data_IF_639675729937
#
_entry.id   IF_639675729937
#
_cell.length_a   1.000
_cell.length_b   1.000
_cell.length_c   1.000
_cell.angle_alpha   90.00
_cell.angle_beta   90.00
_cell.angle_gamma   90.00
#
_symmetry.space_group_name_H-M   'P 1'
#
loop_
_entity.id
_entity.type
_entity.pdbx_description
1 polymer ?
#
# COMPACT_ATOMS: atom_id res chain seq x y z
N UNK A 1 18.10 30.02 -68.90
CA UNK A 1 16.63 29.44 -68.50
C UNK A 1 17.73 28.69 -67.08
N UNK A 2 17.13 29.16 -65.84
CA UNK A 2 17.14 28.61 -64.51
C UNK A 2 16.65 27.37 -64.02
N UNK A 3 16.93 26.83 -63.77
CA UNK A 3 15.79 25.51 -63.12
C UNK A 3 15.75 25.91 -61.92
N UNK A 4 14.93 26.17 -60.95
CA UNK A 4 14.77 26.91 -59.42
C UNK A 4 14.43 25.10 -59.22
N UNK A 5 15.34 24.54 -58.60
CA UNK A 5 14.58 23.14 -58.05
C UNK A 5 13.70 23.22 -56.60
N UNK A 6 12.53 23.38 -56.18
CA UNK A 6 12.40 23.55 -55.24
C UNK A 6 12.27 22.16 -54.46
N UNK A 7 13.27 22.52 -53.20
CA UNK A 7 13.67 21.20 -52.15
C UNK A 7 11.82 21.17 -51.09
N UNK A 8 11.25 20.47 -51.32
CA UNK A 8 9.93 20.05 -50.48
C UNK A 8 10.33 19.49 -49.14
N UNK A 9 10.88 20.18 -48.03
CA UNK A 9 11.33 20.05 -46.83
C UNK A 9 10.17 19.26 -46.29
N UNK A 10 9.52 17.50 -46.53
CA UNK A 10 8.67 17.47 -45.78
C UNK A 10 9.03 17.03 -44.15
N UNK A 11 8.12 18.17 -43.21
CA UNK A 11 8.54 17.99 -42.03
C UNK A 11 7.53 17.08 -41.23
N UNK A 12 8.25 15.90 -41.05
CA UNK A 12 7.35 14.31 -40.15
C UNK A 12 7.45 14.62 -38.66
N UNK A 13 6.25 16.04 -38.87
CA UNK A 13 5.65 15.28 -37.03
C UNK A 13 5.41 14.26 -36.82
N UNK A 14 6.41 13.57 -36.21
CA UNK A 14 6.51 12.42 -35.13
C UNK A 14 5.41 13.19 -33.89
N UNK A 15 4.09 12.58 -34.20
CA UNK A 15 3.56 12.43 -33.02
C UNK A 15 3.79 11.51 -31.97
N UNK A 16 4.62 12.01 -31.18
CA UNK A 16 4.45 10.84 -30.06
C UNK A 16 3.25 10.63 -29.74
N UNK A 17 2.83 9.61 -30.32
CA UNK A 17 1.55 8.95 -29.03
C UNK A 17 1.42 9.03 -28.05
N UNK A 18 1.31 9.84 -26.90
CA UNK A 18 1.32 9.39 -25.34
C UNK A 18 -0.03 8.92 -25.10
N UNK A 19 0.01 7.86 -24.24
CA UNK A 19 -0.98 7.10 -23.80
C UNK A 19 -1.65 8.31 -22.91
N UNK A 20 -2.82 8.47 -23.58
CA UNK A 20 -3.92 9.69 -23.44
C UNK A 20 -5.29 8.61 -22.84
N UNK A 21 -5.81 9.22 -21.55
CA UNK A 21 -7.56 9.25 -21.54
C UNK A 21 -8.20 9.81 -22.73
N UNK A 22 -8.92 8.51 -23.00
CA UNK A 22 -10.21 9.31 -24.12
C UNK A 22 -11.52 9.10 -24.01
N UNK A 23 -12.10 9.16 -22.63
CA UNK A 23 -13.11 9.12 -22.23
C UNK A 23 -13.04 10.48 -21.80
N UNK A 24 -12.04 10.89 -21.28
CA UNK A 24 -12.42 12.71 -20.70
C UNK A 24 -11.42 13.69 -20.96
N UNK A 25 -11.82 15.14 -21.22
CA UNK A 25 -10.66 15.48 -21.83
C UNK A 25 -10.51 16.58 -20.49
N UNK A 26 -9.08 17.10 -20.25
CA UNK A 26 -8.82 17.86 -19.37
C UNK A 26 -9.35 19.11 -19.00
N UNK A 27 -10.28 19.22 -18.11
CA UNK A 27 -11.00 20.18 -17.50
C UNK A 27 -12.36 19.75 -17.47
N UNK A 28 -12.39 18.66 -18.41
CA UNK A 28 -14.17 18.05 -17.73
C UNK A 28 -14.12 17.48 -16.17
N UNK A 29 -15.41 17.30 -15.86
CA UNK A 29 -16.27 17.32 -14.51
C UNK A 29 -16.14 15.53 -14.84
N UNK A 30 -15.11 14.67 -13.83
CA UNK A 30 -15.38 13.20 -13.99
C UNK A 30 -16.72 12.73 -13.07
N UNK A 31 -16.89 12.02 -13.85
CA UNK A 31 -17.84 11.28 -13.02
C UNK A 31 -17.97 10.84 -11.72
N UNK A 32 -18.76 10.48 -10.60
CA UNK A 32 -18.41 9.42 -9.34
C UNK A 32 -18.64 7.61 -9.99
N UNK A 33 -17.63 7.03 -9.19
CA UNK A 33 -17.47 5.64 -8.83
C UNK A 33 -17.16 5.32 -7.71
N UNK A 34 -17.57 4.11 -7.96
CA UNK A 34 -17.06 3.30 -6.36
C UNK A 34 -16.21 1.82 -6.94
N UNK A 35 -15.49 2.08 -6.78
CA UNK A 35 -14.63 0.48 -6.79
C UNK A 35 -14.34 -0.41 -5.56
N UNK A 36 -14.40 -1.62 -5.60
CA UNK A 36 -13.68 -2.16 -4.52
C UNK A 36 -12.40 -2.59 -4.36
N UNK A 37 -11.44 -3.02 -3.32
CA UNK A 37 -10.19 -3.16 -3.48
C UNK A 37 -9.68 -5.00 -3.49
N UNK A 38 -8.76 -5.47 -3.73
CA UNK A 38 -8.60 -6.69 -3.75
C UNK A 38 -8.30 -7.08 -1.99
N UNK A 39 -8.55 -6.01 -0.94
CA UNK A 39 -8.40 -6.17 0.46
C UNK A 39 -10.15 -6.15 1.10
N UNK A 40 -10.97 -5.88 -0.24
CA UNK A 40 -12.36 -6.00 -0.03
C UNK A 40 -12.94 -4.13 0.59
N UNK A 41 -12.06 -3.26 0.72
CA UNK A 41 -12.49 -1.77 0.88
C UNK A 41 -13.05 -1.19 -0.24
N UNK A 42 -14.11 -0.59 -0.23
CA UNK A 42 -14.88 0.31 -1.03
C UNK A 42 -14.40 1.78 -1.11
N UNK A 43 -14.02 2.16 -2.11
CA UNK A 43 -13.39 3.38 -2.60
C UNK A 43 -14.75 4.33 -3.40
N UNK A 44 -14.88 5.09 -2.83
CA UNK A 44 -15.92 6.66 -3.86
C UNK A 44 -14.55 7.63 -3.97
N UNK A 45 -14.94 8.18 -5.65
CA UNK A 45 -14.31 9.18 -5.96
C UNK A 45 -14.93 10.59 -5.19
N UNK A 46 -15.73 10.75 -5.27
CA UNK A 46 -16.50 11.91 -4.63
C UNK A 46 -16.67 11.96 -3.15
N UNK A 47 -16.33 10.86 -2.01
CA UNK A 47 -16.14 10.76 -1.01
C UNK A 47 -14.16 11.36 -0.54
N UNK A 48 -14.16 11.25 -1.37
CA UNK A 48 -12.63 11.09 -1.31
C UNK A 48 -12.13 12.67 -1.95
N UNK A 49 -12.94 13.79 -2.97
CA UNK A 49 -12.47 14.86 -3.39
C UNK A 49 -13.44 16.02 -2.25
N UNK A 50 -14.71 15.53 -1.94
CA UNK A 50 -15.07 15.77 -0.61
C UNK A 50 -14.25 16.39 0.45
N UNK A 51 -13.61 15.15 0.78
CA UNK A 51 -12.43 15.64 1.66
C UNK A 51 -11.57 16.38 1.35
N UNK A 52 -11.39 16.94 0.00
CA UNK A 52 -9.86 18.09 -0.17
C UNK A 52 -8.95 17.24 -0.95
N UNK A 53 -9.03 16.32 -1.10
CA UNK A 53 -8.06 15.18 -1.73
C UNK A 53 -7.63 15.39 -3.17
N UNK A 54 -6.75 15.40 -3.76
CA UNK A 54 -6.16 15.56 -5.32
C UNK A 54 -6.57 13.58 -5.81
N UNK A 55 -6.76 13.07 -6.56
CA UNK A 55 -6.75 11.71 -6.87
C UNK A 55 -5.74 11.63 -7.89
N UNK A 56 -4.91 10.29 -7.47
CA UNK A 56 -4.28 9.91 -8.53
C UNK A 56 -4.66 8.59 -8.78
N UNK A 57 -5.01 8.10 -10.28
CA UNK A 57 -5.26 7.03 -10.79
C UNK A 57 -4.11 6.23 -11.83
N UNK A 58 -3.86 5.30 -11.19
CA UNK A 58 -2.69 4.46 -12.25
C UNK A 58 -3.59 3.48 -12.55
N UNK A 59 -3.76 3.25 -14.21
CA UNK A 59 -4.42 2.53 -14.76
C UNK A 59 -3.42 1.38 -15.13
N UNK A 60 -3.96 -0.09 -14.73
CA UNK A 60 -2.67 -1.10 -15.70
C UNK A 60 -3.47 -2.34 -15.78
N UNK A 61 -3.02 -2.88 -15.78
CA UNK A 61 -2.65 -5.06 -16.44
C UNK A 61 -1.31 -5.72 -15.73
N UNK A 62 -1.60 -6.46 -15.60
CA UNK A 62 -1.12 -7.59 -15.05
C UNK A 62 0.55 -7.92 -15.62
N UNK A 63 -0.07 -8.21 -17.03
CA UNK A 63 1.05 -8.53 -17.65
C UNK A 63 1.86 -7.23 -18.31
N UNK A 64 1.29 -6.53 -18.33
CA UNK A 64 1.89 -5.12 -18.76
C UNK A 64 3.41 -4.53 -18.20
N UNK A 65 4.08 -4.64 -19.06
CA UNK A 65 5.74 -4.46 -19.05
C UNK A 65 6.35 -2.91 -18.17
N UNK A 66 5.48 -2.60 -19.11
CA UNK A 66 5.98 -0.55 -18.39
C UNK A 66 5.19 -0.39 -17.18
N UNK A 67 4.21 -1.00 -17.02
CA UNK A 67 3.40 -0.71 -15.22
C UNK A 67 4.12 -1.66 -14.46
N UNK A 68 4.75 -2.34 -14.82
CA UNK A 68 5.45 -3.22 -13.63
C UNK A 68 6.65 -2.23 -12.65
N UNK A 69 7.12 -1.45 -14.39
CA UNK A 69 8.49 -0.86 -13.96
C UNK A 69 7.80 0.62 -13.21
N UNK A 70 6.56 1.13 -13.37
CA UNK A 70 5.77 2.15 -12.61
C UNK A 70 5.41 2.44 -11.41
N UNK A 71 4.91 0.45 -11.21
CA UNK A 71 4.23 0.17 -9.30
C UNK A 71 5.27 0.65 -8.20
N UNK A 72 6.17 0.29 -8.24
CA UNK A 72 6.86 1.15 -7.79
C UNK A 72 7.64 2.32 -6.71
N UNK A 73 7.38 2.95 -8.27
CA UNK A 73 7.35 4.72 -7.90
C UNK A 73 6.21 5.42 -7.41
N UNK A 74 5.18 4.64 -8.08
CA UNK A 74 3.61 5.14 -7.58
C UNK A 74 3.14 4.45 -6.06
N UNK A 75 3.74 3.60 -5.66
CA UNK A 75 3.61 3.22 -4.35
C UNK A 75 4.49 3.90 -3.40
N UNK A 76 6.29 4.03 -3.81
CA UNK A 76 6.82 5.35 -3.45
C UNK A 76 6.12 6.58 -3.22
N UNK A 77 5.55 7.04 -4.18
CA UNK A 77 4.62 8.36 -3.84
C UNK A 77 3.60 8.38 -2.63
N UNK A 78 2.48 7.52 -3.18
CA UNK A 78 2.03 6.79 -1.75
C UNK A 78 1.94 7.07 -0.63
N UNK A 79 3.63 6.08 -0.50
CA UNK A 79 4.17 5.67 0.94
C UNK A 79 4.56 7.39 1.31
N UNK A 80 5.63 8.16 0.34
CA UNK A 80 5.79 9.90 0.69
C UNK A 80 4.54 10.58 1.21
N UNK A 81 3.80 10.33 0.92
CA UNK A 81 2.50 11.76 0.79
C UNK A 81 1.34 10.96 1.93
N UNK A 82 2.10 10.29 2.42
CA UNK A 82 0.76 9.69 3.86
C UNK A 82 0.14 9.08 3.47
N UNK A 83 0.12 7.97 2.63
CA UNK A 83 -0.43 6.58 2.44
C UNK A 83 -1.99 7.31 2.45
N UNK A 84 -2.66 8.02 1.59
CA UNK A 84 -3.96 8.66 1.29
C UNK A 84 -4.56 9.20 2.47
N UNK A 85 -3.93 9.38 3.54
CA UNK A 85 -4.38 10.34 4.74
C UNK A 85 -3.90 12.08 4.76
N UNK A 86 -3.09 12.25 3.49
CA UNK A 86 -2.27 13.69 2.95
C UNK A 86 -3.70 14.48 2.32
N UNK A 87 -2.51 15.49 1.45
CA UNK A 87 -3.27 16.11 0.33
C UNK A 87 -3.81 15.33 -1.01
N UNK A 88 -3.03 14.20 -1.24
CA UNK A 88 -3.32 13.24 -2.43
C UNK A 88 -3.89 11.86 -2.10
N UNK A 89 -4.78 11.21 -2.76
CA UNK A 89 -5.23 10.34 -2.76
C UNK A 89 -4.80 9.18 -4.03
N UNK A 90 -3.61 8.23 -4.14
CA UNK A 90 -3.38 7.14 -4.69
C UNK A 90 -4.31 5.80 -4.77
N UNK A 91 -4.58 5.39 -6.08
CA UNK A 91 -5.38 4.35 -6.42
C UNK A 91 -4.99 3.47 -7.66
N UNK A 92 -4.71 2.39 -7.56
CA UNK A 92 -4.55 1.83 -9.04
C UNK A 92 -5.92 1.23 -9.20
N UNK A 93 -6.21 0.86 -10.58
CA UNK A 93 -7.42 0.62 -11.27
C UNK A 93 -7.14 -0.43 -12.21
N UNK A 94 -7.56 -1.82 -11.92
CA UNK A 94 -6.94 -2.59 -13.12
C UNK A 94 -7.96 -2.85 -14.49
N UNK A 95 -7.47 -3.07 -15.94
CA UNK A 95 -8.37 -3.60 -16.94
C UNK A 95 -9.63 -3.53 -17.15
N UNK A 96 -9.77 -4.70 -15.60
CA UNK A 96 -10.85 -5.69 -15.12
C UNK A 96 -10.54 -6.84 -15.95
N UNK A 97 -9.29 -7.38 -16.38
CA UNK A 97 -9.10 -9.00 -17.10
C UNK A 97 -8.35 -9.78 -15.98
N UNK A 98 -7.79 -8.91 -15.03
CA UNK A 98 -7.03 -9.98 -14.26
C UNK A 98 -8.03 -9.84 -12.65
N UNK A 99 -8.29 -10.48 -12.23
CA UNK A 99 -8.87 -11.21 -10.88
C UNK A 99 -7.89 -10.63 -9.76
N UNK A 100 -8.31 -10.49 -8.09
CA UNK A 100 -8.29 -10.33 -7.04
C UNK A 100 -6.54 -11.36 -6.80
N UNK A 101 -6.70 -12.29 -7.02
CA UNK A 101 -4.92 -13.19 -6.94
C UNK A 101 -4.22 -13.08 -7.85
N UNK A 102 -4.89 -12.31 -9.17
CA UNK A 102 -3.28 -12.12 -10.18
C UNK A 102 -3.11 -10.57 -9.60
N UNK A 103 -3.90 -9.38 -9.21
CA UNK A 103 -3.35 -8.57 -8.85
C UNK A 103 -2.67 -8.18 -7.66
N UNK A 104 -2.84 -9.44 -6.16
CA UNK A 104 -2.05 -9.74 -5.02
C UNK A 104 -0.88 -9.81 -5.93
N UNK A 105 -0.52 -11.11 -6.44
CA UNK A 105 0.67 -11.60 -7.31
C UNK A 105 1.43 -10.03 -7.86
N UNK A 106 0.70 -9.60 -8.69
CA UNK A 106 1.48 -8.60 -9.36
C UNK A 106 1.76 -7.15 -8.32
N UNK A 107 0.84 -6.43 -7.14
CA UNK A 107 1.61 -6.12 -5.92
C UNK A 107 2.90 -6.40 -5.24
N UNK A 108 3.03 -7.69 -4.95
CA UNK A 108 3.45 -8.55 -4.22
C UNK A 108 5.11 -8.79 -4.87
N UNK A 109 5.13 -8.90 -6.63
CA UNK A 109 6.28 -9.15 -7.43
C UNK A 109 6.56 -8.01 -7.86
N UNK A 110 6.52 -6.89 -8.04
CA UNK A 110 6.64 -5.31 -8.65
C UNK A 110 6.24 -4.11 -7.96
N UNK A 111 5.46 -4.15 -6.17
CA UNK A 111 5.13 -3.02 -5.50
C UNK A 111 6.10 -2.19 -4.93
N UNK A 112 7.35 -3.08 -4.84
CA UNK A 112 8.39 -2.47 -4.58
C UNK A 112 8.25 -2.75 -2.70
N UNK A 113 9.04 -2.19 -1.43
CA UNK A 113 9.40 -2.23 -0.35
C UNK A 113 8.46 -0.70 0.25
N UNK A 114 7.61 -0.70 -0.65
CA UNK A 114 6.81 0.69 -0.05
C UNK A 114 5.14 0.21 0.43
N UNK A 115 4.58 0.80 0.64
CA UNK A 115 3.35 0.55 1.80
C UNK A 115 2.36 0.70 0.08
N UNK A 116 1.65 0.02 -0.14
CA UNK A 116 0.84 -0.18 -1.28
C UNK A 116 -0.30 0.53 -1.35
N UNK A 117 -0.60 1.28 -2.65
CA UNK A 117 -1.80 1.66 -2.88
C UNK A 117 -2.91 0.83 -2.89
N UNK A 118 -4.01 1.82 -2.59
CA UNK A 118 -5.63 0.73 -2.66
C UNK A 118 -5.31 0.06 -4.23
N UNK A 119 -5.88 -0.63 -4.55
CA UNK A 119 -5.59 -1.67 -5.70
C UNK A 119 -6.37 -2.58 -5.90
N UNK A 120 -7.53 -2.23 -6.75
CA UNK A 120 -8.64 -3.28 -7.37
C UNK A 120 -8.61 -3.61 -9.22
N UNK A 121 -9.10 -4.82 -8.98
CA UNK A 121 -9.04 -5.74 -10.05
C UNK A 121 -10.34 -6.18 -10.37
N UNK A 122 -10.95 -6.44 -11.37
CA UNK A 122 -12.00 -7.21 -12.26
C UNK A 122 -13.23 -7.52 -11.05
N UNK A 123 -12.51 -8.24 -10.22
CA UNK A 123 -13.70 -8.90 -9.02
C UNK A 123 -14.28 -7.51 -8.58
N UNK A 124 -13.73 -6.57 -8.33
CA UNK A 124 -14.00 -4.95 -7.58
C UNK A 124 -14.14 -4.00 -8.57
N UNK A 125 -14.53 -4.36 -9.73
CA UNK A 125 -15.54 -3.54 -10.65
C UNK A 125 -14.74 -2.71 -11.47
N UNK A 126 -13.66 -2.83 -11.53
CA UNK A 126 -12.34 -1.82 -11.92
C UNK A 126 -12.97 -1.43 -13.77
N UNK A 127 -12.93 -2.87 -14.13
CA UNK A 127 -13.65 -2.33 -15.62
C UNK A 127 -14.37 -1.80 -15.81
N UNK A 128 -15.10 -1.15 -14.95
CA UNK A 128 -16.49 0.02 -15.26
C UNK A 128 -15.34 1.06 -15.44
N UNK A 129 -14.85 1.27 -14.28
CA UNK A 129 -14.03 2.42 -14.60
C UNK A 129 -13.01 2.76 -15.56
N UNK A 130 -12.21 1.80 -15.89
CA UNK A 130 -11.10 1.47 -17.17
C UNK A 130 -12.05 1.73 -18.28
N UNK A 131 -12.92 1.50 -18.90
CA UNK A 131 -13.66 1.79 -20.01
C UNK A 131 -14.60 2.75 -19.99
N UNK A 132 -14.78 3.54 -18.61
CA UNK A 132 -15.33 5.07 -18.31
C UNK A 132 -14.16 5.95 -19.15
N UNK A 133 -13.22 5.95 -18.16
CA UNK A 133 -11.96 6.45 -18.62
C UNK A 133 -10.80 6.11 -20.41
N UNK A 134 -11.03 5.10 -20.46
CA UNK A 134 -11.28 4.56 -21.63
C UNK A 134 -9.57 5.01 -22.03
N UNK A 135 -8.59 4.31 -21.77
CA UNK A 135 -7.20 4.48 -21.81
C UNK A 135 -6.74 4.42 -22.98
N UNK A 136 -5.91 4.86 -23.67
CA UNK A 136 -4.94 4.13 -25.18
C UNK A 136 -3.97 3.36 -25.16
N UNK A 137 -3.33 3.14 -23.73
CA UNK A 137 -2.54 2.80 -23.36
C UNK A 137 -2.30 2.65 -22.27
N UNK A 138 -1.28 1.57 -21.71
CA UNK A 138 -1.09 1.38 -19.93
C UNK A 138 0.61 1.19 -20.00
N UNK A 139 1.14 1.63 -18.82
CA UNK A 139 0.33 2.58 -17.69
C UNK A 139 -0.55 3.70 -18.28
N UNK A 140 -1.32 4.65 -18.09
CA UNK A 140 -1.98 5.81 -17.61
C UNK A 140 -1.92 6.36 -16.21
N UNK A 141 -1.72 7.46 -16.47
CA UNK A 141 -2.14 7.95 -14.70
C UNK A 141 -2.61 8.92 -15.04
N UNK A 142 -3.36 9.53 -14.53
CA UNK A 142 -4.32 11.03 -14.24
C UNK A 142 -3.97 11.16 -12.84
N UNK A 143 -4.76 12.44 -12.99
CA UNK A 143 -4.63 13.51 -11.72
C UNK A 143 -6.32 14.08 -11.86
N UNK A 144 -6.82 14.22 -10.83
CA UNK A 144 -8.18 15.05 -10.61
C UNK A 144 -7.95 15.45 -9.52
N UNK A 145 -8.31 16.88 -9.44
CA UNK A 145 -8.72 18.04 -8.57
C UNK A 145 -9.93 17.62 -7.44
N UNK A 146 -9.76 18.19 -5.89
CA UNK A 146 -11.16 18.02 -5.17
C UNK A 146 -12.42 18.67 -5.83
N UNK A 147 -12.40 19.23 -6.59
CA UNK A 147 -13.68 20.09 -7.45
C UNK A 147 -14.15 18.68 -8.75
N UNK A 148 -13.55 17.43 -8.60
CA UNK A 148 -13.99 16.55 -9.52
C UNK A 148 -13.26 16.85 -11.17
N UNK A 149 -12.58 17.36 -11.09
CA UNK A 149 -12.18 17.82 -12.62
C UNK A 149 -10.64 17.51 -12.87
N UNK A 150 -10.71 16.75 -14.42
CA UNK A 150 -9.34 15.95 -14.63
C UNK A 150 -8.44 16.86 -15.21
N UNK A 151 -7.29 17.05 -14.48
CA UNK A 151 -6.00 18.03 -14.34
C UNK A 151 -5.40 17.43 -15.54
N UNK A 152 -5.02 16.52 -15.33
CA UNK A 152 -4.12 15.70 -16.49
C UNK A 152 -4.41 14.17 -16.65
N UNK A 153 -4.69 13.82 -17.83
CA UNK A 153 -4.82 12.08 -18.76
C UNK A 153 -3.98 11.65 -18.66
N UNK A 154 -2.50 12.26 -18.60
CA UNK A 154 -1.33 11.16 -18.70
C UNK A 154 -0.05 11.71 -18.21
N UNK A 155 0.02 11.29 -17.09
CA UNK A 155 1.31 11.58 -16.34
C UNK A 155 2.52 10.45 -16.56
N UNK A 156 3.44 11.22 -17.90
CA UNK A 156 4.07 10.22 -18.82
C UNK A 156 5.47 11.30 -19.03
N UNK A 157 6.48 10.76 -19.03
CA UNK A 157 7.55 9.29 -18.57
C UNK A 157 7.31 9.52 -17.25
N UNK A 158 7.30 8.53 -15.95
CA UNK A 158 7.90 8.08 -15.21
C UNK A 158 9.16 7.90 -15.00
N UNK A 159 9.80 8.08 -14.20
CA UNK A 159 11.38 7.90 -13.77
C UNK A 159 11.47 7.35 -12.32
N UNK A 160 10.88 8.58 -11.84
CA UNK A 160 10.80 8.60 -10.08
C UNK A 160 9.61 9.03 -9.31
N UNK A 161 9.21 9.22 -8.08
CA UNK A 161 8.09 8.98 -7.80
C UNK A 161 7.75 10.72 -7.33
N UNK A 162 8.67 11.41 -7.91
CA UNK A 162 8.78 12.92 -7.87
C UNK A 162 7.88 13.42 -9.07
N UNK A 163 7.57 12.76 -9.76
CA UNK A 163 7.41 13.22 -11.06
C UNK A 163 5.50 13.16 -10.79
N UNK A 164 5.49 12.10 -10.21
CA UNK A 164 3.63 12.46 -9.86
C UNK A 164 3.56 13.72 -8.97
N UNK A 165 4.80 14.31 -7.92
CA UNK A 165 4.69 15.33 -7.29
C UNK A 165 4.78 16.38 -8.15
N UNK A 166 5.80 16.37 -9.30
CA UNK A 166 5.56 18.02 -10.30
C UNK A 166 4.75 17.84 -11.01
N UNK A 167 3.67 16.97 -11.26
CA UNK A 167 2.58 16.94 -12.15
C UNK A 167 1.33 17.94 -10.96
N UNK A 168 1.76 17.75 -9.75
CA UNK A 168 0.74 18.36 -9.25
C UNK A 168 0.99 20.07 -9.09
N UNK A 169 2.42 20.18 -8.95
CA UNK A 169 3.05 21.48 -8.87
C UNK A 169 2.85 22.32 -10.69
N UNK A 170 2.60 21.64 -10.92
CA UNK A 170 2.31 22.03 -12.66
C UNK A 170 0.90 22.69 -12.85
N UNK A 171 -0.17 22.53 -12.25
CA UNK A 171 -1.55 22.83 -11.65
C UNK A 171 -1.38 23.63 -10.39
N UNK A 172 -0.45 24.03 -9.99
CA UNK A 172 -0.08 25.35 -8.89
C UNK A 172 -0.61 24.86 -7.37
N UNK A 173 -0.22 23.38 -7.49
CA UNK A 173 -0.68 23.04 -5.86
C UNK A 173 0.83 22.28 -5.53
N UNK A 174 1.35 22.61 -4.06
CA UNK A 174 2.62 21.76 -3.86
C UNK A 174 2.17 20.99 -2.89
N UNK A 175 2.06 19.39 -2.26
CA UNK A 175 1.75 18.38 -2.14
C UNK A 175 3.02 18.93 -0.97
N UNK A 176 2.26 18.61 0.95
CA UNK A 176 3.04 18.68 1.73
C UNK A 176 3.49 16.77 2.01
N UNK A 177 4.76 16.48 2.09
CA UNK A 177 5.72 15.25 2.53
C UNK A 177 5.09 15.02 3.73
N UNK A 178 4.18 13.65 4.26
CA UNK A 178 3.77 13.16 5.06
C UNK A 178 4.51 11.76 5.29
N UNK A 179 5.06 11.50 6.22
CA UNK A 179 4.78 9.71 6.79
C UNK A 179 3.61 9.19 6.80
N UNK A 180 3.47 7.52 6.29
CA UNK A 180 2.54 7.14 6.70
C UNK A 180 2.21 6.92 8.10
N UNK A 181 1.12 7.24 8.31
CA UNK A 181 0.75 6.91 10.06
C UNK A 181 0.35 5.76 10.06
N UNK A 182 0.27 4.70 9.20
CA UNK A 182 -0.54 3.75 8.84
C UNK A 182 -0.34 2.96 10.07
N UNK A 183 -1.45 2.33 10.70
CA UNK A 183 -1.83 1.06 11.25
C UNK A 183 -1.22 -0.01 10.63
N UNK A 184 -0.55 0.13 10.00
CA UNK A 184 -0.01 -1.08 9.52
C UNK A 184 0.47 -1.59 10.85
N UNK A 185 0.00 -2.66 10.83
CA UNK A 185 1.06 -3.79 11.51
C UNK A 185 1.64 -4.25 10.84
N UNK A 186 2.93 -3.13 10.43
CA UNK A 186 3.83 -3.65 9.91
C UNK A 186 4.30 -5.27 10.16
N UNK A 187 3.96 -5.91 10.19
CA UNK A 187 4.51 -7.21 10.97
C UNK A 187 5.99 -7.35 10.52
N UNK A 188 6.72 -6.28 11.75
CA UNK A 188 7.97 -6.88 11.64
C UNK A 188 8.28 -8.28 11.58
N UNK A 189 8.65 -8.63 10.63
CA UNK A 189 9.50 -9.96 10.87
C UNK A 189 9.97 -9.98 11.69
N UNK A 190 9.86 -10.39 13.10
CA UNK A 190 10.26 -10.35 13.75
C UNK A 190 11.24 -11.45 13.62
N UNK A 191 12.33 -11.12 13.18
CA UNK A 191 13.26 -11.93 13.36
C UNK A 191 13.41 -12.63 14.64
N UNK A 192 12.90 -13.90 15.05
CA UNK A 192 12.47 -14.82 16.22
C UNK A 192 12.77 -14.17 17.08
N UNK A 193 13.42 -12.48 17.92
CA UNK A 193 14.08 -12.81 18.68
C UNK A 193 13.83 -13.53 20.49
N UNK A 194 12.66 -13.96 20.10
CA UNK A 194 11.95 -14.80 21.11
C UNK A 194 11.16 -15.76 21.35
N UNK A 195 11.74 -17.10 21.76
CA UNK A 195 11.22 -18.56 21.53
C UNK A 195 10.62 -18.85 22.91
N UNK A 196 8.85 -19.83 22.88
CA UNK A 196 7.89 -19.64 23.97
C UNK A 196 8.04 -21.18 23.65
N UNK A 197 8.36 -21.68 24.63
CA UNK A 197 8.56 -23.12 24.64
C UNK A 197 8.24 -24.12 25.92
N UNK A 198 7.63 -25.38 25.90
CA UNK A 198 6.47 -26.22 25.07
C UNK A 198 5.52 -25.58 24.66
N UNK A 199 4.73 -25.36 23.72
CA UNK A 199 4.00 -25.12 23.43
C UNK A 199 2.95 -26.36 22.50
N UNK A 200 1.90 -26.72 22.87
CA UNK A 200 1.17 -26.92 23.85
C UNK A 200 1.91 -27.06 25.51
N UNK A 201 1.12 -26.28 26.42
CA UNK A 201 2.06 -26.10 27.36
C UNK A 201 0.96 -26.89 28.82
N UNK A 202 1.67 -27.73 29.52
CA UNK A 202 0.62 -28.18 31.24
C UNK A 202 1.15 -27.33 32.37
N UNK A 203 2.51 -27.01 32.40
CA UNK A 203 2.55 -26.97 34.01
C UNK A 203 3.57 -25.62 33.94
N UNK A 204 4.25 -25.51 32.57
CA UNK A 204 5.38 -24.11 32.57
C UNK A 204 5.52 -23.63 31.24
N UNK A 205 6.03 -23.00 31.11
CA UNK A 205 6.93 -22.10 29.67
C UNK A 205 8.15 -21.40 30.13
N UNK A 206 8.85 -21.79 28.74
CA UNK A 206 10.12 -21.16 29.04
C UNK A 206 10.05 -20.09 28.30
N UNK A 207 10.81 -18.59 27.82
CA UNK A 207 10.60 -17.91 26.89
C UNK A 207 11.96 -17.57 27.05
N UNK A 208 12.89 -17.70 25.71
CA UNK A 208 14.13 -17.56 25.45
C UNK A 208 14.11 -16.09 24.54
N UNK A 209 15.26 -15.60 24.55
CA UNK A 209 15.66 -14.30 23.76
C UNK A 209 16.88 -15.01 23.23
N UNK A 210 17.21 -14.68 21.67
CA UNK A 210 18.10 -14.32 21.18
C UNK A 210 18.86 -13.19 20.57
N UNK A 211 19.76 -13.29 21.51
CA UNK A 211 20.54 -11.61 21.49
C UNK A 211 20.03 -10.32 21.94
N UNK A 212 18.74 -10.56 23.23
CA UNK A 212 17.88 -9.48 23.58
C UNK A 212 17.74 -10.30 24.92
N UNK A 213 17.75 -9.01 25.64
CA UNK A 213 17.74 -9.28 27.38
C UNK A 213 15.79 -8.63 27.58
N UNK A 214 15.26 -10.05 27.91
CA UNK A 214 13.53 -9.83 28.64
C UNK A 214 13.71 -8.92 29.59
N UNK A 215 12.99 -7.77 29.56
CA UNK A 215 12.85 -6.58 30.35
C UNK A 215 11.64 -6.97 31.25
N UNK A 216 10.28 -7.57 30.73
CA UNK A 216 8.99 -7.53 30.78
C UNK A 216 8.06 -8.83 30.21
N UNK A 217 7.44 -9.75 30.94
CA UNK A 217 6.23 -10.46 30.17
C UNK A 217 5.10 -10.07 31.00
N UNK A 218 3.89 -10.38 29.88
CA UNK A 218 2.52 -10.22 30.49
C UNK A 218 1.84 -11.09 29.86
N UNK A 219 0.92 -11.55 30.30
CA UNK A 219 0.00 -12.89 29.54
C UNK A 219 -1.34 -12.09 29.74
N UNK A 220 -2.09 -12.69 28.64
CA UNK A 220 -3.60 -12.13 28.58
C UNK A 220 -4.31 -13.45 27.91
N UNK A 221 -5.67 -13.46 28.52
CA UNK A 221 -6.50 -15.02 28.03
C UNK A 221 -7.02 -14.30 26.80
N UNK A 222 -8.15 -15.29 26.44
CA UNK A 222 -8.93 -14.95 25.06
C UNK A 222 -9.76 -13.74 24.83
N UNK A 223 -10.44 -13.77 26.15
CA UNK A 223 -11.24 -12.32 26.18
C UNK A 223 -10.20 -10.94 26.49
N UNK A 224 -9.07 -11.11 26.53
CA UNK A 224 -8.35 -9.74 26.94
C UNK A 224 -7.49 -9.33 28.18
N UNK A 225 -8.37 -10.74 29.21
CA UNK A 225 -7.77 -10.16 30.72
C UNK A 225 -6.54 -10.31 30.84
N UNK A 226 -5.65 -9.63 31.57
CA UNK A 226 -3.97 -9.77 31.86
C UNK A 226 -4.40 -10.87 33.15
N UNK A 227 -3.84 -11.99 32.84
CA UNK A 227 -3.71 -13.25 34.07
C UNK A 227 -2.32 -13.53 34.53
N UNK A 228 -1.30 -12.93 34.02
CA UNK A 228 0.32 -13.00 34.17
C UNK A 228 0.88 -11.82 34.34
N UNK A 229 1.60 -11.23 34.82
CA UNK A 229 2.54 -10.19 34.51
C UNK A 229 3.85 -10.43 35.51
N UNK A 230 5.04 -10.14 34.65
CA UNK A 230 6.58 -9.88 35.46
C UNK A 230 7.48 -9.41 35.19
N UNK A 231 7.89 -8.23 35.31
CA UNK A 231 9.75 -7.35 35.06
C UNK A 231 10.66 -8.50 35.38
N UNK A 232 11.16 -8.95 34.39
CA UNK A 232 12.55 -9.98 34.25
C UNK A 232 13.60 -9.06 35.08
N UNK A 233 14.17 -9.95 35.68
CA UNK A 233 16.07 -9.24 36.38
C UNK A 233 16.58 -8.51 35.02
N UNK A 234 17.24 -7.59 35.57
CA UNK A 234 18.36 -6.83 34.63
C UNK A 234 19.23 -7.67 33.47
N UNK A 235 19.48 -8.91 33.35
CA UNK A 235 19.91 -9.50 32.08
C UNK A 235 19.49 -11.16 32.11
N UNK A 236 18.47 -11.06 32.15
CA UNK A 236 17.76 -12.48 31.31
C UNK A 236 17.31 -12.53 30.18
N UNK A 237 18.18 -13.47 29.51
CA UNK A 237 17.86 -14.32 28.04
C UNK A 237 17.09 -15.04 28.43
N UNK A 238 16.52 -15.79 29.57
CA UNK A 238 15.68 -16.97 29.39
C UNK A 238 14.54 -16.73 31.03
N UNK A 239 13.25 -16.65 30.73
CA UNK A 239 12.70 -16.80 32.28
C UNK A 239 11.04 -17.50 31.91
N UNK A 240 11.17 -18.22 32.68
CA UNK A 240 9.88 -19.36 33.60
C UNK A 240 9.14 -19.03 34.05
N UNK A 241 7.74 -19.61 33.39
CA UNK A 241 6.58 -19.12 33.67
C UNK A 241 5.90 -20.25 34.19
N UNK A 242 5.71 -20.44 35.13
CA UNK A 242 4.27 -21.01 36.01
C UNK A 242 2.92 -20.76 35.40
N UNK A 243 2.36 -21.93 34.33
CA UNK A 243 1.02 -21.64 33.77
C UNK A 243 0.09 -23.22 34.62
N UNK A 244 0.48 -23.74 35.55
CA UNK A 244 0.52 -24.87 35.97
C UNK A 244 -1.11 -23.92 37.08
N UNK A 245 -1.40 -22.74 37.03
CA UNK A 245 -2.61 -22.17 37.61
C UNK A 245 -3.54 -21.79 36.54
N UNK A 246 -3.36 -21.86 35.54
CA UNK A 246 -4.09 -21.24 34.47
C UNK A 246 -5.17 -22.46 33.81
N UNK A 247 -6.33 -21.50 33.14
CA UNK A 247 -7.19 -22.72 32.66
C UNK A 247 -6.89 -23.48 31.17
N UNK A 248 -7.12 -24.38 30.98
CA UNK A 248 -6.97 -24.81 29.21
C UNK A 248 -7.64 -24.01 28.48
N UNK A 249 -6.68 -23.51 27.51
CA UNK A 249 -6.77 -22.21 26.50
C UNK A 249 -5.91 -21.58 26.07
N UNK A 250 -6.58 -20.93 24.67
CA UNK A 250 -5.31 -20.19 24.05
C UNK A 250 -4.89 -18.77 24.78
N UNK A 251 -3.41 -18.03 25.28
CA UNK A 251 -3.30 -17.01 25.64
C UNK A 251 -2.51 -16.39 25.15
N UNK A 252 -2.04 -15.17 25.12
CA UNK A 252 -1.17 -14.69 24.12
C UNK A 252 -0.16 -13.92 25.34
N UNK A 253 0.95 -14.42 24.86
CA UNK A 253 2.43 -13.67 25.41
C UNK A 253 2.93 -12.77 25.10
N UNK A 254 2.95 -11.34 25.38
CA UNK A 254 3.60 -9.96 25.28
C UNK A 254 4.93 -10.28 25.69
N UNK A 255 5.64 -10.20 25.13
CA UNK A 255 7.24 -9.79 25.65
C UNK A 255 7.78 -8.82 25.16
N UNK A 256 8.56 -7.97 26.13
CA UNK A 256 8.94 -6.90 26.02
C UNK A 256 10.80 -6.73 25.97
N UNK A 257 11.42 -6.14 25.24
CA UNK A 257 13.00 -6.11 25.24
C UNK A 257 13.45 -5.02 26.02
N UNK A 258 14.93 -5.11 26.54
CA UNK A 258 15.34 -3.92 27.47
C UNK A 258 15.26 -2.28 26.59
N UNK A 259 14.82 -2.83 24.86
CA UNK A 259 14.13 -1.43 24.41
C UNK A 259 12.90 -0.38 24.29
N UNK A 260 12.24 -1.21 25.53
CA UNK A 260 10.99 -1.65 25.24
C UNK A 260 10.16 -2.13 23.91
N UNK A 261 10.79 -2.97 22.97
CA UNK A 261 9.92 -3.45 22.05
C UNK A 261 9.26 -4.83 22.24
N UNK A 262 7.86 -4.42 21.86
CA UNK A 262 7.26 -6.06 22.21
C UNK A 262 6.97 -6.89 21.25
N UNK A 263 7.36 -8.06 21.69
CA UNK A 263 6.95 -9.23 20.80
C UNK A 263 5.70 -9.99 21.24
N UNK A 264 4.49 -10.83 20.32
CA UNK A 264 4.15 -11.14 20.80
C UNK A 264 3.58 -12.66 20.44
N UNK A 265 3.63 -13.52 21.21
CA UNK A 265 3.56 -15.17 20.99
C UNK A 265 1.69 -15.76 21.19
N UNK A 266 1.42 -16.71 20.59
CA UNK A 266 0.23 -17.07 21.06
C UNK A 266 0.72 -18.76 21.68
N UNK A 267 0.40 -19.23 23.14
CA UNK A 267 0.44 -19.97 23.48
C UNK A 267 -0.58 -21.02 23.52
N UNK A 268 -0.88 -22.61 23.80
CA UNK A 268 -1.49 -22.98 24.26
C UNK A 268 -1.66 -24.23 25.60
N UNK A 269 -2.70 -23.73 26.10
CA UNK A 269 -2.19 -24.71 27.62
C UNK A 269 -3.31 -25.76 27.79
N UNK A 270 -2.72 -26.63 28.54
CA UNK A 270 -3.54 -27.74 27.60
C UNK A 270 -3.78 -28.71 29.65
N UNK A 271 -4.88 -28.98 29.90
CA UNK A 271 -4.88 -30.07 30.96
C UNK A 271 -4.79 -31.49 30.81
#
# INVERSE_FOLDING_TARGET
MKKLLLLITCLFFFNLAHAQIQGYSVGDTVDDFTITTIDGEEINLYTITAGGQYVYIDFFFVDCGPCQNTAPHFNQFHDAYGCNEGDVFCMSVNTGQDDDAYVESYETNYGGDYSPCPISSGDGGSAVVDNDFNPAAYPTICLISPDNVLLNGDIWPISSYSDFADALVDEGFTPELMECTALSVKEIESKEAFSVYPNPASDHITISADGSIIQAIEMFNSIGNKVYQVRANASANTVNVDVSGLDAGIYIVNIYDENNVKSSERINVIR
#
